data_IF_100329883840
#
_entry.id   IF_100329883840
#
_cell.length_a   1.000
_cell.length_b   1.000
_cell.length_c   1.000
_cell.angle_alpha   90.00
_cell.angle_beta   90.00
_cell.angle_gamma   90.00
#
_symmetry.space_group_name_H-M   'P 1'
#
loop_
_entity.id
_entity.type
_entity.pdbx_description
1 polymer ?
#
# COMPACT_ATOMS: atom_id res chain seq x y z
N UNK A 1 -20.16 -0.11 -24.04
CA UNK A 1 -19.46 0.71 -23.43
C UNK A 1 -18.25 1.02 -24.11
N UNK A 2 -17.56 1.64 -25.07
CA UNK A 2 -16.41 1.97 -25.67
C UNK A 2 -15.53 2.44 -24.89
N UNK A 3 -14.55 1.90 -24.39
CA UNK A 3 -13.14 2.08 -23.66
C UNK A 3 -12.58 3.03 -24.01
N UNK A 4 -12.55 3.49 -25.95
CA UNK A 4 -11.89 4.26 -26.86
C UNK A 4 -11.90 5.68 -26.69
N UNK A 5 -12.97 5.35 -26.14
CA UNK A 5 -13.41 7.36 -25.61
C UNK A 5 -12.87 7.99 -24.06
N UNK A 6 -11.89 7.14 -22.82
CA UNK A 6 -11.43 7.75 -22.22
C UNK A 6 -10.58 8.47 -22.54
N UNK A 7 -10.15 9.84 -21.97
CA UNK A 7 -9.29 10.64 -21.93
C UNK A 7 -8.40 10.28 -20.61
N UNK A 8 -7.32 9.76 -20.31
CA UNK A 8 -6.67 9.41 -19.43
C UNK A 8 -6.11 10.50 -18.75
N UNK A 9 -6.01 10.79 -17.77
CA UNK A 9 -5.70 11.82 -16.73
C UNK A 9 -4.84 11.27 -15.58
N UNK A 10 -3.45 11.57 -15.69
CA UNK A 10 -2.49 11.17 -14.98
C UNK A 10 -2.34 12.46 -14.02
N UNK A 11 -2.25 12.26 -12.74
CA UNK A 11 -1.82 13.24 -11.58
C UNK A 11 -0.76 12.69 -10.91
N UNK A 12 -0.02 12.71 -10.57
CA UNK A 12 1.37 13.26 -9.87
C UNK A 12 1.16 13.73 -8.66
N UNK A 13 1.25 12.94 -7.44
CA UNK A 13 1.25 13.01 -6.33
C UNK A 13 2.67 13.35 -5.76
N UNK A 14 3.46 14.30 -4.70
CA UNK A 14 4.38 13.68 -4.30
C UNK A 14 4.78 12.96 -3.48
N UNK A 15 5.33 12.09 -2.87
CA UNK A 15 5.57 11.36 -1.71
C UNK A 15 7.03 12.05 -1.00
N UNK A 16 6.21 12.05 0.52
CA UNK A 16 7.68 12.17 1.48
C UNK A 16 8.57 11.66 2.06
N UNK A 17 7.50 10.25 1.83
CA UNK A 17 8.37 8.87 2.98
C UNK A 17 8.42 7.78 2.27
N UNK A 18 8.67 7.70 0.45
CA UNK A 18 9.47 6.37 -0.48
C UNK A 18 9.72 6.78 -1.38
N UNK A 19 10.38 5.98 -2.37
CA UNK A 19 11.27 6.79 -3.72
C UNK A 19 9.86 7.22 -4.53
N UNK A 20 9.54 8.63 -5.08
CA UNK A 20 8.62 9.10 -5.85
C UNK A 20 8.37 7.95 -7.12
N UNK A 21 9.16 6.83 -7.70
CA UNK A 21 9.10 6.25 -8.46
C UNK A 21 9.36 4.60 -8.59
N UNK A 22 8.71 3.48 -9.02
CA UNK A 22 9.19 2.33 -9.47
C UNK A 22 10.08 2.30 -10.46
N UNK A 23 11.02 1.88 -10.76
CA UNK A 23 12.14 0.88 -11.66
C UNK A 23 10.79 -0.03 -12.80
N UNK A 24 10.45 0.84 -13.29
CA UNK A 24 9.41 -0.33 -14.64
C UNK A 24 10.64 -0.96 -14.98
N UNK A 25 10.95 -2.72 -14.66
CA UNK A 25 11.87 -3.24 -15.06
C UNK A 25 11.22 -4.43 -16.12
N UNK A 26 12.16 -4.59 -17.56
CA UNK A 26 11.39 -5.11 -18.30
C UNK A 26 10.30 -6.62 -17.83
N UNK A 27 9.29 -6.87 -19.13
CA UNK A 27 8.49 -8.27 -18.75
C UNK A 27 9.74 -9.32 -18.99
N UNK A 28 9.74 -10.54 -18.53
CA UNK A 28 10.75 -11.71 -18.39
C UNK A 28 11.20 -11.69 -19.54
N UNK A 29 12.74 -11.92 -19.98
CA UNK A 29 13.03 -12.05 -21.10
C UNK A 29 12.64 -13.65 -21.99
N UNK A 30 12.47 -13.50 -22.86
CA UNK A 30 12.03 -15.01 -23.86
C UNK A 30 13.27 -15.39 -23.28
N UNK A 31 13.19 -16.80 -23.05
CA UNK A 31 13.79 -18.33 -22.55
C UNK A 31 14.45 -17.91 -21.13
N UNK A 32 13.63 -17.32 -20.27
CA UNK A 32 14.49 -17.39 -19.29
C UNK A 32 14.31 -18.32 -18.37
N UNK A 33 15.04 -18.59 -17.45
CA UNK A 33 15.17 -19.75 -16.66
C UNK A 33 13.94 -19.45 -15.72
N UNK A 34 13.89 -20.49 -15.00
CA UNK A 34 13.14 -20.57 -13.50
C UNK A 34 13.53 -19.64 -12.65
N UNK A 35 15.00 -20.07 -12.23
CA UNK A 35 15.67 -19.35 -11.68
C UNK A 35 15.96 -18.75 -12.29
N UNK A 36 16.09 -17.78 -13.09
CA UNK A 36 16.32 -15.82 -13.62
C UNK A 36 14.63 -15.44 -13.19
N UNK A 37 13.63 -16.09 -13.69
CA UNK A 37 12.50 -15.49 -13.28
C UNK A 37 12.49 -15.44 -11.92
N UNK A 38 12.48 -16.36 -10.89
CA UNK A 38 12.28 -16.39 -9.24
C UNK A 38 13.38 -14.77 -8.69
N UNK A 39 14.42 -15.02 -9.75
CA UNK A 39 15.48 -13.92 -9.03
C UNK A 39 14.93 -12.40 -9.67
N UNK A 40 14.29 -12.28 -10.89
CA UNK A 40 13.33 -10.92 -11.12
C UNK A 40 12.04 -10.91 -10.41
N UNK A 41 11.45 -11.89 -9.80
CA UNK A 41 10.21 -11.44 -8.77
C UNK A 41 10.50 -11.45 -7.53
N UNK A 42 11.82 -11.43 -7.30
CA UNK A 42 12.44 -11.30 -5.91
C UNK A 42 12.69 -9.70 -5.62
N UNK A 43 13.46 -9.40 -7.07
CA UNK A 43 13.82 -7.97 -6.88
C UNK A 43 12.71 -7.02 -7.02
N UNK A 44 11.33 -7.29 -7.79
CA UNK A 44 10.14 -6.84 -8.07
C UNK A 44 9.25 -6.77 -6.69
N UNK A 45 9.72 -7.77 -5.46
CA UNK A 45 8.92 -7.79 -4.83
C UNK A 45 9.69 -7.04 -3.45
N UNK A 46 10.92 -6.86 -3.84
CA UNK A 46 11.84 -5.77 -2.85
C UNK A 46 11.02 -4.29 -3.30
N UNK A 47 10.52 -3.87 -4.18
CA UNK A 47 10.15 -2.06 -4.78
C UNK A 47 9.14 -1.92 -3.51
N UNK A 48 8.63 -0.91 -3.47
CA UNK A 48 7.67 -0.22 -3.18
C UNK A 48 6.40 -0.89 -3.87
N UNK A 49 5.17 -1.10 -3.33
CA UNK A 49 3.78 -1.59 -4.10
C UNK A 49 2.58 -0.40 -3.84
N UNK A 50 2.07 0.04 -4.93
CA UNK A 50 0.59 0.25 -4.06
C UNK A 50 -0.24 -0.84 -3.97
N UNK A 51 -1.32 -0.70 -2.99
CA UNK A 51 -2.60 -1.13 -2.76
C UNK A 51 -3.67 -0.58 -3.67
N UNK A 52 -4.66 -1.29 -3.05
CA UNK A 52 -5.91 -0.73 -3.90
C UNK A 52 -6.20 0.97 -3.41
N UNK A 53 -7.09 1.27 -4.24
CA UNK A 53 -7.51 2.33 -3.65
C UNK A 53 -8.79 2.08 -3.46
N UNK A 54 -9.57 2.44 -1.90
CA UNK A 54 -10.45 1.94 -1.39
C UNK A 54 -10.84 3.57 -1.00
N UNK A 55 -12.52 3.42 -0.79
CA UNK A 55 -13.52 4.46 -0.23
C UNK A 55 -13.35 4.30 1.37
N UNK A 56 -13.30 5.15 2.16
CA UNK A 56 -13.43 5.48 3.57
C UNK A 56 -14.65 5.99 3.68
N UNK A 57 -15.68 5.31 4.08
CA UNK A 57 -17.29 6.06 4.16
C UNK A 57 -17.48 6.83 5.01
N UNK A 58 -17.37 6.90 6.29
CA UNK A 58 -16.98 7.64 7.90
C UNK A 58 -16.15 8.77 7.37
N UNK A 59 -15.41 9.01 6.36
CA UNK A 59 -14.59 11.12 6.15
C UNK A 59 -14.97 10.91 4.92
N UNK A 60 -15.77 10.54 4.17
CA UNK A 60 -16.42 10.63 2.46
C UNK A 60 -14.90 10.68 1.57
N UNK A 61 -13.66 9.58 2.29
CA UNK A 61 -12.17 10.39 1.59
C UNK A 61 -12.21 8.73 1.31
N UNK A 62 -11.05 9.10 0.50
CA UNK A 62 -10.30 7.53 -0.22
C UNK A 62 -8.79 7.52 0.55
N UNK A 63 -8.64 6.03 0.52
CA UNK A 63 -6.97 5.55 0.97
C UNK A 63 -6.67 4.58 0.30
N UNK A 64 -5.39 4.29 -0.22
CA UNK A 64 -4.38 3.36 -0.11
C UNK A 64 -3.34 2.70 1.05
N UNK A 65 -3.30 1.81 1.20
CA UNK A 65 -1.77 1.12 1.83
C UNK A 65 -1.13 1.36 0.24
N UNK A 66 0.48 1.81 1.02
CA UNK A 66 1.60 1.41 0.18
C UNK A 66 3.06 0.63 1.00
N UNK A 67 2.94 -0.39 0.29
CA UNK A 67 4.46 -0.79 0.87
C UNK A 67 5.41 -0.36 0.73
N UNK A 68 6.44 0.13 1.26
CA UNK A 68 7.79 0.83 1.18
C UNK A 68 8.94 0.12 0.56
N UNK A 69 9.82 0.49 0.24
CA UNK A 69 11.06 -0.59 0.30
C UNK A 69 11.28 -1.54 0.88
N UNK A 70 11.67 -2.92 0.63
CA UNK A 70 12.37 -3.88 1.33
C UNK A 70 13.89 -3.01 2.40
N UNK A 71 13.94 -2.92 3.65
CA UNK A 71 15.31 -2.92 4.00
C UNK A 71 16.01 -4.08 4.19
N UNK A 72 15.89 -5.21 4.75
CA UNK A 72 16.71 -5.53 4.56
C UNK A 72 16.24 -7.69 3.91
N UNK A 73 16.91 -8.13 3.78
CA UNK A 73 16.77 -9.80 2.84
C UNK A 73 15.66 -10.48 3.81
N UNK A 74 14.97 -10.22 5.03
CA UNK A 74 13.89 -10.82 6.14
C UNK A 74 12.80 -10.33 5.45
N UNK A 75 12.38 -11.07 5.58
CA UNK A 75 10.50 -11.75 4.66
C UNK A 75 10.21 -10.61 5.55
N UNK A 76 8.96 -9.75 5.05
CA UNK A 76 8.53 -8.65 5.34
C UNK A 76 9.22 -7.21 6.38
N UNK A 77 10.20 -6.95 5.88
CA UNK A 77 11.08 -6.30 6.91
C UNK A 77 10.96 -5.08 5.57
N UNK A 78 9.79 -4.33 5.45
CA UNK A 78 9.26 -3.09 4.77
C UNK A 78 8.74 -2.44 5.72
N UNK A 79 8.75 -0.91 5.23
CA UNK A 79 7.55 0.46 6.08
C UNK A 79 6.41 0.01 5.04
N UNK A 80 5.24 0.19 5.80
CA UNK A 80 3.96 0.55 5.27
C UNK A 80 3.16 1.49 6.13
N UNK A 81 2.95 2.39 4.62
CA UNK A 81 2.32 4.12 4.73
C UNK A 81 0.77 3.60 4.17
N UNK A 82 0.12 4.55 4.76
CA UNK A 82 -1.27 5.22 4.63
C UNK A 82 -1.59 6.46 3.94
N UNK A 83 -1.92 6.53 2.26
CA UNK A 83 -1.92 7.61 2.00
C UNK A 83 -3.51 7.80 1.89
N UNK A 84 -4.03 9.13 2.25
CA UNK A 84 -5.27 9.79 2.18
C UNK A 84 -5.52 10.77 0.96
N UNK A 85 -6.46 10.74 0.33
CA UNK A 85 -7.22 11.32 -0.51
C UNK A 85 -8.17 12.21 -0.40
N UNK A 86 -8.75 13.22 -0.84
CA UNK A 86 -9.91 13.86 -1.20
C UNK A 86 -11.19 12.98 -2.18
N UNK A 87 -11.92 13.81 -1.96
CA UNK A 87 -13.15 13.61 -2.86
C UNK A 87 -12.73 13.42 -4.63
N UNK A 88 -11.56 14.32 -4.71
CA UNK A 88 -11.07 15.05 -6.32
C UNK A 88 -10.36 14.16 -6.30
N UNK A 89 -9.81 12.96 -5.38
CA UNK A 89 -8.18 11.96 -5.66
C UNK A 89 -7.07 12.97 -5.24
N UNK A 90 -7.10 13.95 -4.84
CA UNK A 90 -6.40 14.77 -4.51
C UNK A 90 -5.71 14.39 -2.87
N UNK A 91 -4.13 14.04 -2.77
CA UNK A 91 -3.56 13.59 -1.78
C UNK A 91 -3.37 14.50 -0.60
N UNK A 92 -4.28 13.86 0.35
CA UNK A 92 -4.12 15.10 1.63
C UNK A 92 -3.25 14.84 2.70
N UNK A 93 -3.26 13.73 3.18
CA UNK A 93 -1.93 12.98 3.79
C UNK A 93 -1.28 11.46 3.53
N UNK A 94 -0.08 11.58 4.35
CA UNK A 94 0.27 10.44 4.16
C UNK A 94 1.10 9.82 5.61
N UNK A 95 0.42 8.46 6.44
CA UNK A 95 0.98 7.98 7.61
C UNK A 95 1.53 7.10 7.55
N UNK A 96 2.84 7.04 8.19
CA UNK A 96 3.87 5.91 8.21
C UNK A 96 3.32 5.00 9.21
N UNK A 97 2.14 3.79 9.21
CA UNK A 97 1.83 3.25 9.90
C UNK A 97 2.64 1.97 10.72
N UNK A 98 4.06 1.79 10.34
CA UNK A 98 4.96 1.02 10.68
C UNK A 98 5.83 1.85 11.56
N UNK A 99 5.94 3.09 11.71
CA UNK A 99 6.38 4.33 12.91
C UNK A 99 5.21 3.96 13.94
N UNK A 100 3.99 4.02 14.04
CA UNK A 100 3.01 3.74 14.98
C UNK A 100 3.58 2.33 15.45
N UNK A 101 2.92 1.64 14.63
CA UNK A 101 2.94 -0.45 14.91
C UNK A 101 4.62 -0.94 13.93
N UNK A 102 5.18 -1.30 14.27
CA UNK A 102 6.16 -2.07 13.72
C UNK A 102 5.88 -3.00 12.83
N UNK A 103 4.60 -3.83 13.44
CA UNK A 103 4.44 -5.12 13.53
C UNK A 103 2.66 -5.02 12.19
N UNK A 104 3.12 -4.07 11.47
CA UNK A 104 1.97 -3.63 10.68
C UNK A 104 2.10 -4.42 8.98
N UNK A 105 1.49 -5.44 8.58
CA UNK A 105 1.49 -5.67 7.21
C UNK A 105 0.90 -4.59 6.32
N UNK A 106 1.38 -4.99 5.38
CA UNK A 106 0.41 -3.84 3.85
C UNK A 106 -0.54 -4.88 3.64
N UNK A 107 -1.68 -6.01 4.08
CA UNK A 107 -2.33 -6.51 3.78
C UNK A 107 -3.55 -5.99 4.96
N UNK A 108 -4.79 -5.47 4.15
CA UNK A 108 -6.14 -4.90 4.76
C UNK A 108 -7.11 -5.07 4.57
N UNK A 109 -8.45 -4.53 5.27
CA UNK A 109 -9.54 -5.26 4.95
C UNK A 109 -10.41 -3.73 5.53
N UNK A 110 -11.01 -3.14 4.19
CA UNK A 110 -12.05 -2.11 4.72
C UNK A 110 -13.04 -2.52 5.63
N UNK A 111 -13.54 -2.23 6.26
CA UNK A 111 -14.67 -2.20 7.26
C UNK A 111 -15.36 -1.48 7.25
N UNK A 112 -16.95 -0.77 7.86
CA UNK A 112 -17.68 -0.10 7.84
C UNK A 112 -17.48 0.99 9.06
N UNK A 113 -16.69 2.28 8.52
CA UNK A 113 -15.93 2.81 9.35
C UNK A 113 -14.64 2.54 10.01
N UNK A 114 -14.04 1.99 9.74
CA UNK A 114 -12.76 1.07 10.17
C UNK A 114 -12.18 0.80 9.23
N UNK A 115 -10.76 0.48 9.29
CA UNK A 115 -9.40 -0.19 8.50
C UNK A 115 -8.91 -1.11 9.43
N UNK A 116 -9.31 -2.77 9.06
CA UNK A 116 -8.43 -3.96 9.62
C UNK A 116 -7.30 -3.88 8.92
N UNK A 117 -5.99 -4.11 10.12
CA UNK A 117 -5.31 -4.29 9.30
C UNK A 117 -4.02 -5.46 9.81
N UNK A 118 -3.71 -6.47 9.20
CA UNK A 118 -3.47 -7.62 9.43
C UNK A 118 -1.81 -7.20 9.90
N UNK A 119 -1.45 -7.82 11.13
CA UNK A 119 -0.57 -8.19 11.95
C UNK A 119 0.58 -8.73 10.73
N UNK A 120 2.12 -8.26 10.87
CA UNK A 120 3.11 -9.01 10.11
C UNK A 120 3.46 -10.26 10.74
N UNK A 121 3.64 -10.63 11.72
CA UNK A 121 3.88 -11.76 12.37
C UNK A 121 2.21 -12.30 13.29
N UNK A 122 2.22 -13.54 13.22
CA UNK A 122 1.31 -14.00 13.63
C UNK A 122 1.65 -14.86 14.98
N UNK A 123 0.80 -15.09 15.84
CA UNK A 123 1.30 -16.07 16.92
C UNK A 123 0.67 -17.69 17.10
N UNK A 124 -0.15 -17.59 16.06
CA UNK A 124 -0.26 -18.75 15.98
C UNK A 124 -0.56 -19.05 13.92
N UNK A 125 -1.01 -20.49 13.70
CA UNK A 125 -1.73 -20.17 12.57
C UNK A 125 -2.79 -20.47 12.32
N UNK A 126 -3.34 -20.80 14.17
CA UNK A 126 -5.02 -20.47 13.96
C UNK A 126 -5.66 -19.72 14.26
N UNK A 127 -4.94 -18.58 14.37
CA UNK A 127 -4.94 -17.13 14.47
C UNK A 127 -5.08 -16.07 14.15
N UNK A 128 -5.86 -14.98 13.97
CA UNK A 128 -5.43 -14.27 12.99
C UNK A 128 -4.89 -12.53 13.83
N UNK A 129 -4.03 -12.31 14.03
CA UNK A 129 -3.36 -10.72 14.83
C UNK A 129 -3.72 -10.04 13.90
N UNK A 130 -4.25 -8.61 14.28
CA UNK A 130 -5.10 -7.72 13.83
C UNK A 130 -4.64 -6.29 14.43
N UNK A 131 -5.11 -5.24 14.02
CA UNK A 131 -4.92 -3.81 14.45
C UNK A 131 -6.37 -3.31 13.67
N UNK A 132 -7.39 -2.40 14.26
CA UNK A 132 -8.11 -1.50 14.03
C UNK A 132 -7.01 0.07 13.64
N UNK A 133 -7.46 0.73 12.90
CA UNK A 133 -7.52 2.28 12.44
C UNK A 133 -8.55 2.53 12.09
N UNK A 134 -8.90 4.05 12.88
CA UNK A 134 -10.12 4.67 12.74
C UNK A 134 -9.73 5.99 12.81
N UNK A 135 -10.37 6.81 11.77
CA UNK A 135 -9.96 8.09 11.44
C UNK A 135 -10.66 8.95 12.42
N UNK A 136 -10.31 9.40 13.39
CA UNK A 136 -11.12 10.40 14.30
C UNK A 136 -11.01 12.28 13.53
N UNK A 137 -11.92 12.73 13.42
CA UNK A 137 -11.83 13.94 12.80
C UNK A 137 -11.78 14.74 13.93
N UNK A 138 -10.73 15.61 14.41
CA UNK A 138 -10.74 16.55 14.99
C UNK A 138 -11.53 17.31 15.23
N UNK A 139 -12.73 18.00 16.00
CA UNK A 139 -13.39 18.99 16.37
C UNK A 139 -12.22 20.23 16.30
N UNK A 140 -12.22 20.68 15.24
CA UNK A 140 -11.49 22.02 16.15
C UNK A 140 -12.49 23.20 16.76
N UNK A 141 -12.26 22.97 18.24
CA UNK A 141 -13.54 24.10 19.07
C UNK A 141 -13.38 25.22 18.89
#
# INVERSE_FOLDING_TARGET
MDLNTQKSFVYESQTANYPNRKMIKPVFPLGATIRQAWELSNEREGEVAFGELQQWESCGCFYRTVKGPMKSEKLQDFDVYLEMFDENLEKTDEVNLSAINPNVSNFTIPLTGKLLIKAKSQSSEDLMDYYFLEVMTLKED
#
